data_IF_200309520877
#
_entry.id   IF_200309520877
#
_cell.length_a   1.000
_cell.length_b   1.000
_cell.length_c   1.000
_cell.angle_alpha   90.00
_cell.angle_beta   90.00
_cell.angle_gamma   90.00
#
_symmetry.space_group_name_H-M   'P 1'
#
loop_
_entity.id
_entity.type
_entity.pdbx_description
1 polymer ?
#
# COMPACT_ATOMS: atom_id res chain seq x y z
N UNK A 1 -14.80 19.11 -7.60
CA UNK A 1 -13.61 18.27 -6.77
C UNK A 1 -14.71 17.83 -5.23
N UNK A 2 -14.28 16.55 -4.84
CA UNK A 2 -15.01 15.74 -3.80
C UNK A 2 -13.77 15.30 -3.05
N UNK A 3 -14.30 14.58 -2.04
CA UNK A 3 -12.90 13.82 -1.20
C UNK A 3 -13.41 12.52 -0.82
N UNK A 4 -13.19 11.75 -0.07
CA UNK A 4 -13.34 10.75 0.57
C UNK A 4 -13.04 11.27 1.92
N UNK A 5 -14.37 10.73 2.85
CA UNK A 5 -14.32 11.19 4.52
C UNK A 5 -13.74 10.04 4.83
N UNK A 6 -12.29 10.20 5.30
CA UNK A 6 -11.32 9.18 6.06
C UNK A 6 -11.54 8.58 7.08
N UNK A 7 -12.19 9.24 7.83
CA UNK A 7 -12.98 8.93 9.23
C UNK A 7 -14.13 7.63 8.92
N UNK A 8 -15.10 7.67 7.67
CA UNK A 8 -15.91 6.87 7.65
C UNK A 8 -15.31 5.27 6.97
N UNK A 9 -14.17 5.98 6.65
CA UNK A 9 -13.21 4.05 5.67
C UNK A 9 -12.44 3.24 7.11
N UNK A 10 -12.89 1.88 6.70
CA UNK A 10 -12.27 0.71 7.78
C UNK A 10 -10.67 -0.12 6.44
N UNK A 11 -9.80 -0.21 7.21
CA UNK A 11 -9.11 -1.23 6.47
C UNK A 11 -10.00 -2.56 6.05
N UNK A 12 -9.41 -3.00 4.52
CA UNK A 12 -10.44 -3.67 3.78
C UNK A 12 -11.35 -3.53 2.61
N UNK A 13 -11.68 -2.26 3.24
CA UNK A 13 -12.60 -1.48 2.11
C UNK A 13 -12.15 -1.28 0.50
N UNK A 14 -13.07 -1.80 -0.23
CA UNK A 14 -12.64 -1.58 -1.52
C UNK A 14 -13.55 -0.47 -1.78
N UNK A 15 -12.29 0.30 -3.17
CA UNK A 15 -13.12 2.04 -3.46
C UNK A 15 -12.50 1.44 -4.95
N UNK A 16 -13.96 1.64 -5.43
CA UNK A 16 -14.24 1.75 -6.99
C UNK A 16 -14.27 2.72 -7.32
N UNK A 17 -13.63 3.44 -8.62
CA UNK A 17 -13.71 5.09 -9.28
C UNK A 17 -13.67 4.78 -10.75
N UNK A 18 -14.45 6.14 -11.06
CA UNK A 18 -14.23 6.45 -12.08
C UNK A 18 -13.43 7.69 -12.91
N UNK A 19 -12.47 7.39 -14.22
CA UNK A 19 -12.23 9.19 -14.46
C UNK A 19 -12.33 9.38 -15.93
N UNK A 20 -12.71 10.36 -16.50
CA UNK A 20 -12.64 11.00 -17.67
C UNK A 20 -11.70 10.67 -18.86
N UNK A 21 -10.60 9.33 -18.20
CA UNK A 21 -9.99 9.25 -19.69
C UNK A 21 -10.58 8.34 -20.28
N UNK A 22 -9.92 8.10 -21.63
CA UNK A 22 -10.11 7.53 -22.65
C UNK A 22 -10.05 5.78 -22.33
N UNK A 23 -9.04 5.44 -21.24
CA UNK A 23 -8.76 4.24 -21.26
C UNK A 23 -10.35 3.51 -20.27
N UNK A 24 -10.46 4.39 -19.04
CA UNK A 24 -11.65 4.39 -18.32
C UNK A 24 -12.90 4.35 -18.88
N UNK A 25 -13.35 4.86 -19.91
CA UNK A 25 -14.22 4.96 -20.42
C UNK A 25 -14.71 3.52 -21.63
N UNK A 26 -13.29 3.16 -21.94
CA UNK A 26 -13.12 2.34 -22.51
C UNK A 26 -13.73 0.40 -21.39
N UNK A 27 -13.36 0.44 -20.02
CA UNK A 27 -13.15 -0.19 -19.36
C UNK A 27 -14.78 -0.53 -19.13
N UNK A 28 -15.29 0.73 -18.47
CA UNK A 28 -16.75 0.78 -18.06
C UNK A 28 -17.68 0.47 -19.09
N UNK A 29 -17.48 0.81 -20.56
CA UNK A 29 -18.03 0.36 -21.45
C UNK A 29 -18.18 -1.27 -21.73
N UNK A 30 -16.80 -1.78 -21.85
CA UNK A 30 -16.52 -3.54 -21.93
C UNK A 30 -17.00 -4.49 -20.77
N UNK A 31 -16.68 -3.66 -19.73
CA UNK A 31 -17.65 -4.26 -18.33
C UNK A 31 -18.99 -4.36 -17.67
N UNK A 32 -19.58 -3.34 -18.07
CA UNK A 32 -20.73 -3.14 -17.91
C UNK A 32 -20.73 -2.40 -16.35
N UNK A 33 -20.38 -1.42 -16.29
CA UNK A 33 -20.07 -1.27 -15.00
C UNK A 33 -19.17 0.78 -15.48
N UNK A 34 -19.89 1.45 -14.39
CA UNK A 34 -19.78 2.63 -13.83
C UNK A 34 -18.36 3.21 -13.49
N UNK A 35 -17.92 1.72 -12.85
CA UNK A 35 -16.11 2.05 -12.91
C UNK A 35 -15.29 1.41 -13.66
N UNK A 36 -14.17 2.02 -13.42
CA UNK A 36 -13.25 1.45 -14.36
C UNK A 36 -12.26 1.48 -13.80
N UNK A 37 -12.01 1.44 -12.32
CA UNK A 37 -10.75 1.04 -11.43
C UNK A 37 -10.69 0.61 -10.41
N UNK A 38 -10.15 -0.06 -9.29
CA UNK A 38 -10.33 -0.59 -7.95
C UNK A 38 -9.12 -0.38 -7.09
N UNK A 39 -9.01 -0.03 -5.69
CA UNK A 39 -8.11 0.05 -4.93
C UNK A 39 -8.19 -0.03 -3.38
N UNK A 40 -7.55 -0.94 -2.97
CA UNK A 40 -8.06 -1.29 -1.62
C UNK A 40 -7.22 -0.77 -0.27
N UNK A 41 -8.23 -0.18 0.46
CA UNK A 41 -7.99 0.92 1.83
C UNK A 41 -7.51 0.21 2.98
N UNK A 42 -6.24 0.66 3.47
CA UNK A 42 -5.18 0.01 4.20
C UNK A 42 -5.48 0.64 5.70
N UNK A 43 -6.07 1.60 5.76
CA UNK A 43 -6.25 2.63 7.34
C UNK A 43 -5.09 3.50 6.79
N UNK A 44 -5.76 4.39 8.27
CA UNK A 44 -4.78 5.55 8.19
C UNK A 44 -4.26 6.30 7.28
N UNK A 45 -5.18 6.60 6.50
CA UNK A 45 -5.00 7.16 5.08
C UNK A 45 -4.09 6.66 4.06
N UNK A 46 -3.53 5.55 3.97
CA UNK A 46 -3.17 4.45 2.82
C UNK A 46 -4.41 3.94 2.27
N UNK A 47 -4.14 3.61 0.99
CA UNK A 47 -4.97 2.38 -0.13
C UNK A 47 -3.15 1.98 -0.61
N UNK A 48 -3.14 0.85 -1.40
CA UNK A 48 -2.91 -0.06 -2.24
C UNK A 48 -3.40 -0.64 -3.70
N UNK A 49 -3.26 -0.44 -4.65
CA UNK A 49 -3.59 -0.37 -5.91
C UNK A 49 -2.27 -0.77 -6.79
N UNK A 50 -3.07 -1.20 -7.87
CA UNK A 50 -2.38 -1.83 -9.41
C UNK A 50 -2.45 -0.70 -10.83
N UNK A 51 -1.24 0.09 -10.38
CA UNK A 51 -1.73 0.85 -12.25
C UNK A 51 -0.88 0.71 -12.81
N UNK A 52 -0.51 1.53 -13.55
CA UNK A 52 0.63 1.72 -14.32
C UNK A 52 2.12 1.52 -14.28
N UNK A 53 2.02 2.27 -12.84
CA UNK A 53 3.60 2.16 -12.34
C UNK A 53 3.76 0.48 -11.45
N UNK A 54 2.81 -0.53 -11.77
CA UNK A 54 2.63 -1.65 -10.69
C UNK A 54 1.80 -1.32 -9.58
N UNK A 55 1.84 -2.14 -8.63
CA UNK A 55 1.37 -2.59 -7.50
C UNK A 55 2.18 -1.07 -6.60
N UNK A 56 1.11 -0.49 -5.69
CA UNK A 56 2.06 0.74 -5.35
C UNK A 56 1.05 1.35 -3.83
N UNK A 57 1.75 1.79 -3.48
CA UNK A 57 0.93 2.52 -1.69
C UNK A 57 0.78 3.33 -2.22
N UNK A 58 -0.47 4.59 -1.71
CA UNK A 58 -0.49 6.01 -1.93
C UNK A 58 -1.01 6.64 -0.58
N UNK A 59 -1.46 7.85 -0.76
CA UNK A 59 -2.17 8.46 0.68
C UNK A 59 -4.03 9.28 -0.32
N UNK A 60 -4.78 8.25 0.40
CA UNK A 60 -6.15 8.49 0.04
C UNK A 60 -6.56 9.97 0.07
N UNK A 61 -5.90 10.60 0.95
CA UNK A 61 -6.06 12.33 0.56
C UNK A 61 -5.63 13.13 -0.52
N UNK A 62 -5.02 12.38 -1.19
CA UNK A 62 -4.45 12.85 -2.92
C UNK A 62 -5.60 12.44 -3.46
N UNK A 63 -6.38 11.57 -3.50
CA UNK A 63 -7.67 11.55 -4.43
C UNK A 63 -8.87 12.21 -4.50
N UNK A 64 -8.77 13.19 -5.44
CA UNK A 64 -9.98 13.96 -6.02
C UNK A 64 -10.72 13.76 -6.72
N UNK A 65 -11.62 14.05 -6.87
CA UNK A 65 -13.00 13.25 -8.00
C UNK A 65 -14.13 14.59 -8.40
N UNK A 66 -14.27 14.59 -9.90
CA UNK A 66 -15.20 15.73 -9.96
C UNK A 66 -16.38 15.54 -9.57
N UNK A 67 -17.12 14.59 -8.95
CA UNK A 67 -18.09 14.46 -8.91
C UNK A 67 -18.60 13.07 -7.86
N UNK A 68 -19.42 13.50 -6.93
CA UNK A 68 -19.50 12.48 -5.54
C UNK A 68 -20.06 10.70 -6.42
N UNK A 69 -20.39 10.39 -7.63
CA UNK A 69 -20.64 9.24 -8.13
C UNK A 69 -19.70 8.86 -8.74
N UNK A 70 -18.54 9.21 -9.06
CA UNK A 70 -17.26 9.12 -9.67
C UNK A 70 -16.93 8.11 -8.36
N UNK A 71 -17.13 7.54 -7.28
CA UNK A 71 -16.97 6.50 -6.48
C UNK A 71 -17.69 5.89 -5.99
N UNK A 72 -17.44 4.74 -5.28
CA UNK A 72 -18.43 3.87 -4.41
C UNK A 72 -17.33 3.19 -3.70
N UNK A 73 -17.97 3.28 -2.37
CA UNK A 73 -17.13 2.30 -1.20
C UNK A 73 -17.38 1.18 -0.99
N UNK A 74 -17.05 -0.37 -0.93
CA UNK A 74 -17.38 -1.37 -0.71
C UNK A 74 -17.63 -1.93 0.21
N UNK A 75 -17.28 -2.74 1.21
CA UNK A 75 -17.35 -3.14 2.50
C UNK A 75 -17.63 -4.98 2.81
N UNK A 76 -16.86 -5.88 3.28
CA UNK A 76 -16.98 -6.79 3.41
C UNK A 76 -18.11 -7.60 4.44
N UNK A 77 -19.47 -7.79 4.05
CA UNK A 77 -20.01 -8.39 4.81
C UNK A 77 -19.66 -8.77 6.09
N UNK A 78 -19.93 -8.53 7.11
CA UNK A 78 -19.41 -9.23 8.37
C UNK A 78 -17.87 -8.89 8.76
N UNK A 79 -17.08 -8.16 7.87
CA UNK A 79 -15.86 -7.65 8.50
C UNK A 79 -15.48 -7.59 9.63
N UNK A 80 -15.84 -7.77 10.57
CA UNK A 80 -14.92 -7.21 12.36
C UNK A 80 -14.41 -8.53 12.25
N UNK A 81 -13.66 -9.76 11.64
CA UNK A 81 -12.85 -10.50 11.66
C UNK A 81 -11.52 -10.44 11.30
N UNK A 82 -10.90 -9.90 12.49
CA UNK A 82 -9.29 -8.94 12.58
C UNK A 82 -8.56 -9.75 11.25
N UNK A 83 -8.74 -11.29 11.54
CA UNK A 83 -7.37 -12.33 10.81
C UNK A 83 -7.71 -12.31 9.62
N UNK A 84 -8.89 -12.04 9.08
CA UNK A 84 -9.10 -12.39 7.55
C UNK A 84 -8.51 -10.33 7.22
N UNK A 85 -8.73 -9.61 7.74
CA UNK A 85 -7.86 -8.12 7.40
C UNK A 85 -6.50 -7.89 7.18
N UNK A 86 -5.85 -8.82 8.84
CA UNK A 86 -4.80 -8.99 8.72
C UNK A 86 -3.94 -9.67 7.52
N UNK A 87 -4.68 -10.92 7.03
CA UNK A 87 -4.36 -11.44 5.78
C UNK A 87 -4.39 -10.88 4.52
N UNK A 88 -5.21 -10.52 4.06
CA UNK A 88 -5.71 -9.27 3.62
C UNK A 88 -4.68 -8.14 3.45
N UNK A 89 -4.12 -7.67 4.55
CA UNK A 89 -3.14 -6.27 4.44
C UNK A 89 -1.90 -6.59 4.55
N UNK A 90 -1.66 -7.98 4.52
CA UNK A 90 -0.37 -9.07 4.51
C UNK A 90 -0.07 -8.99 2.97
N UNK A 91 -0.75 -9.62 2.37
CA UNK A 91 -0.88 -10.04 0.62
C UNK A 91 -0.39 -8.75 0.33
N UNK A 92 -1.62 -7.17 0.43
CA UNK A 92 -1.35 -6.08 -0.37
C UNK A 92 0.12 -5.65 -0.18
N UNK A 93 1.21 -5.56 0.70
CA UNK A 93 1.87 -5.31 1.37
C UNK A 93 2.97 -6.33 0.22
N UNK A 94 2.93 -7.68 0.46
CA UNK A 94 4.07 -8.01 -0.22
C UNK A 94 3.94 -8.36 -1.67
N UNK A 95 2.39 -7.51 -2.10
CA UNK A 95 2.88 -7.40 -3.76
C UNK A 95 3.21 -5.64 -4.05
N UNK A 96 3.60 -5.17 -3.58
CA UNK A 96 3.60 -3.59 -3.47
C UNK A 96 5.06 -4.17 -4.47
N UNK A 97 5.59 -3.00 -5.37
CA UNK A 97 6.84 -3.38 -7.03
C UNK A 97 5.97 -4.33 -7.68
N UNK A 98 5.31 -5.09 -7.92
CA UNK A 98 4.52 -6.06 -8.55
C UNK A 98 4.30 -5.71 -10.03
N UNK A 99 4.58 -5.23 -11.24
CA UNK A 99 3.85 -4.51 -12.62
C UNK A 99 2.84 -5.29 -13.21
N UNK A 100 2.30 -3.97 -13.52
CA UNK A 100 0.75 -3.90 -14.12
C UNK A 100 0.74 -5.15 -15.37
N UNK A 101 0.06 -5.99 -15.64
CA UNK A 101 -0.18 -6.76 -16.80
C UNK A 101 -1.62 -5.39 -17.80
N UNK A 102 -0.97 -4.75 -18.18
CA UNK A 102 -1.62 -4.07 -19.40
C UNK A 102 -2.47 -5.55 -20.70
N UNK A 103 -2.25 -6.83 -20.62
CA UNK A 103 -2.30 -7.44 -21.92
C UNK A 103 -3.49 -8.27 -21.10
N UNK A 104 -3.26 -9.15 -19.45
CA UNK A 104 -4.25 -9.51 -18.59
C UNK A 104 -5.87 -8.60 -18.75
N UNK A 105 -5.63 -7.34 -18.35
CA UNK A 105 -6.34 -6.15 -18.07
C UNK A 105 -7.34 -6.00 -19.10
N UNK A 106 -6.61 -6.13 -20.49
CA UNK A 106 -7.57 -6.39 -21.91
C UNK A 106 -8.25 -7.51 -21.86
N UNK A 107 -7.52 -8.68 -22.15
CA UNK A 107 -7.63 -9.73 -22.07
C UNK A 107 -9.54 -10.19 -21.47
N UNK A 108 -9.01 -9.59 -20.03
CA UNK A 108 -10.99 -10.15 -19.43
C UNK A 108 -11.78 -9.13 -19.67
N UNK A 109 -11.82 -8.19 -20.45
CA UNK A 109 -12.80 -7.35 -20.90
C UNK A 109 -13.05 -7.54 -22.25
N UNK A 110 -12.10 -8.59 -22.85
CA UNK A 110 -12.60 -8.82 -24.10
C UNK A 110 -13.35 -10.06 -23.83
N UNK A 111 -12.92 -11.50 -23.58
CA UNK A 111 -13.12 -12.31 -23.47
C UNK A 111 -13.85 -13.18 -22.24
N UNK A 112 -14.55 -12.35 -20.88
CA UNK A 112 -14.86 -12.39 -19.99
C UNK A 112 -14.01 -13.12 -19.01
N UNK A 113 -14.46 -13.52 -17.84
CA UNK A 113 -13.52 -13.86 -16.50
C UNK A 113 -13.40 -15.71 -16.15
N UNK A 114 -13.41 -15.96 -17.30
CA UNK A 114 -13.54 -17.30 -17.61
C UNK A 114 -12.14 -17.87 -17.98
N UNK A 115 -11.16 -16.88 -18.51
CA UNK A 115 -9.75 -17.64 -18.73
C UNK A 115 -8.63 -17.71 -17.85
N UNK A 116 -7.73 -18.61 -18.04
CA UNK A 116 -6.85 -18.74 -17.01
C UNK A 116 -5.42 -17.58 -17.19
N UNK A 117 -4.98 -17.39 -15.99
CA UNK A 117 -4.07 -16.64 -16.53
C UNK A 117 -2.57 -17.07 -16.82
N UNK A 118 -2.14 -16.36 -17.60
CA UNK A 118 -0.56 -16.25 -18.13
C UNK A 118 -0.09 -15.38 -17.86
N UNK A 119 0.17 -14.31 -17.06
CA UNK A 119 0.86 -13.71 -16.93
C UNK A 119 0.63 -13.26 -14.79
N UNK A 120 1.23 -14.52 -14.54
CA UNK A 120 0.47 -15.18 -13.13
C UNK A 120 1.37 -14.16 -11.77
N UNK A 121 2.50 -13.25 -12.16
CA UNK A 121 3.45 -13.14 -11.74
C UNK A 121 3.31 -11.21 -11.78
N UNK A 122 2.22 -10.62 -12.78
CA UNK A 122 1.43 -9.48 -12.72
C UNK A 122 0.29 -9.46 -12.17
N UNK A 123 0.32 -8.31 -12.37
CA UNK A 123 -1.34 -7.73 -11.40
C UNK A 123 -2.11 -6.54 -12.35
N UNK A 124 -3.00 -6.43 -11.86
CA UNK A 124 -4.22 -5.25 -12.35
C UNK A 124 -5.34 -5.11 -11.11
N UNK A 125 -5.62 -3.94 -11.57
CA UNK A 125 -6.35 -3.46 -10.44
C UNK A 125 -7.23 -4.46 -9.51
N UNK A 126 -8.28 -4.75 -10.08
CA UNK A 126 -9.53 -5.46 -9.99
C UNK A 126 -8.80 -6.82 -9.88
N UNK A 127 -7.78 -7.60 -10.08
CA UNK A 127 -6.87 -9.07 -9.66
C UNK A 127 -6.51 -8.59 -8.65
N UNK A 128 -5.79 -7.60 -8.38
CA UNK A 128 -4.48 -7.14 -6.61
C UNK A 128 -5.89 -7.36 -6.13
N UNK A 129 -7.07 -6.62 -6.05
CA UNK A 129 -8.08 -6.77 -5.07
C UNK A 129 -8.77 -7.87 -4.51
N UNK A 130 -8.86 -8.31 -5.32
CA UNK A 130 -9.36 -9.77 -5.14
C UNK A 130 -8.83 -10.91 -4.65
N UNK A 131 -7.48 -10.85 -5.23
CA UNK A 131 -6.23 -11.66 -4.81
C UNK A 131 -6.40 -11.30 -3.57
N UNK A 132 -6.03 -10.55 -2.66
CA UNK A 132 -6.02 -9.76 -1.55
C UNK A 132 -6.96 -10.29 -0.83
N UNK A 133 -8.32 -10.56 -0.89
CA UNK A 133 -9.70 -11.10 -0.13
C UNK A 133 -9.11 -12.56 -0.27
N UNK A 134 -8.86 -13.39 -2.13
CA UNK A 134 -8.77 -14.82 -1.91
C UNK A 134 -7.42 -14.78 -1.38
N UNK A 135 -6.73 -14.55 -0.80
CA UNK A 135 -5.34 -15.11 0.04
C UNK A 135 -6.08 -14.81 1.37
N UNK A 136 -6.68 -14.37 2.17
CA UNK A 136 -7.63 -14.21 3.28
C UNK A 136 -8.75 -15.30 3.29
N UNK A 137 -9.04 -16.25 2.35
CA UNK A 137 -10.00 -17.62 2.17
C UNK A 137 -11.31 -16.90 1.76
N UNK A 138 -11.99 -15.85 1.53
CA UNK A 138 -12.99 -15.02 0.77
C UNK A 138 -12.56 -14.37 -0.27
N UNK A 139 -13.30 -15.86 -1.51
CA UNK A 139 -14.15 -15.32 -2.48
C UNK A 139 -14.85 -14.41 -2.57
N UNK A 140 -14.63 -13.07 -3.08
CA UNK A 140 -15.88 -11.96 -3.19
C UNK A 140 -16.07 -11.95 -4.64
N UNK A 141 -15.66 -12.81 -5.65
CA UNK A 141 -15.85 -12.85 -6.69
C UNK A 141 -16.09 -14.35 -7.42
N UNK A 142 -16.40 -14.65 -8.65
CA UNK A 142 -15.85 -16.09 -9.27
C UNK A 142 -14.68 -16.42 -9.52
N UNK A 143 -14.03 -15.51 -10.20
CA UNK A 143 -12.47 -16.09 -10.38
C UNK A 143 -11.77 -14.30 -10.26
N UNK A 144 -11.30 -14.50 -9.15
CA UNK A 144 -10.58 -13.63 -8.47
C UNK A 144 -8.88 -13.21 -9.47
N UNK A 145 -8.82 -14.12 -10.40
CA UNK A 145 -7.46 -14.06 -11.13
C UNK A 145 -7.94 -13.10 -12.54
N UNK A 146 -9.21 -12.80 -12.78
CA UNK A 146 -9.94 -11.77 -13.95
C UNK A 146 -11.36 -11.62 -13.76
N UNK A 147 -11.37 -10.35 -12.40
CA UNK A 147 -12.82 -9.84 -12.30
C UNK A 147 -12.34 -8.62 -13.24
N UNK A 148 -13.77 -8.64 -13.15
CA UNK A 148 -13.77 -6.95 -14.21
C UNK A 148 -14.36 -5.79 -12.59
N UNK A 149 -14.41 -4.31 -12.75
CA UNK A 149 -14.99 -3.42 -12.07
C UNK A 149 -16.85 -4.36 -11.56
N UNK A 150 -17.09 -4.06 -12.50
CA UNK A 150 -18.96 -5.07 -11.88
C UNK A 150 -18.40 -6.18 -11.36
N UNK A 151 -17.98 -7.22 -11.96
CA UNK A 151 -17.92 -8.43 -11.11
C UNK A 151 -18.10 -8.27 -9.29
N UNK A 152 -16.88 -7.03 -9.06
CA UNK A 152 -16.94 -6.48 -7.66
C UNK A 152 -18.06 -5.81 -7.04
N UNK A 153 -18.69 -4.79 -7.97
CA UNK A 153 -19.74 -3.95 -7.93
C UNK A 153 -20.83 -4.97 -7.66
N UNK A 154 -21.31 -5.89 -7.81
CA UNK A 154 -22.29 -6.97 -7.99
C UNK A 154 -21.85 -8.28 -6.79
N UNK A 155 -20.89 -7.97 -6.03
CA UNK A 155 -20.55 -8.92 -5.35
C UNK A 155 -21.91 -9.12 -4.29
N UNK A 156 -22.52 -10.21 -4.18
CA UNK A 156 -23.22 -10.70 -2.46
C UNK A 156 -22.50 -10.70 -1.76
N UNK A 157 -21.17 -10.78 -1.40
CA UNK A 157 -20.60 -10.57 -0.27
C UNK A 157 -20.27 -9.03 0.29
N UNK A 158 -20.00 -7.96 -0.19
CA UNK A 158 -19.95 -6.42 0.01
C UNK A 158 -21.23 -5.81 -0.39
N UNK A 159 -21.25 -4.69 0.88
CA UNK A 159 -22.08 -3.81 0.69
C UNK A 159 -21.41 -2.31 0.99
N UNK A 160 -22.47 -1.36 -0.02
CA UNK A 160 -21.76 0.06 -0.24
C UNK A 160 -21.72 0.91 1.43
N UNK A 161 -20.84 1.60 1.08
CA UNK A 161 -20.28 2.05 2.41
C UNK A 161 -21.22 4.00 2.72
N UNK A 162 -22.28 4.17 2.55
CA UNK A 162 -23.16 5.58 2.30
C UNK A 162 -22.19 6.81 2.76
N UNK A 163 -22.42 7.76 2.21
CA UNK A 163 -21.79 9.14 2.54
C UNK A 163 -20.36 9.13 3.11
N UNK A 164 -19.76 8.57 2.32
CA UNK A 164 -18.33 8.68 2.44
C UNK A 164 -17.85 9.74 1.50
N UNK A 165 -18.60 10.72 0.86
CA UNK A 165 -18.25 11.62 0.11
C UNK A 165 -18.18 13.27 0.34
N UNK A 166 -17.79 13.75 -0.06
CA UNK A 166 -17.96 15.54 0.60
C UNK A 166 -17.17 16.47 0.06
N UNK A 167 -17.66 17.70 -0.55
CA UNK A 167 -16.40 18.73 -1.38
C UNK A 167 -15.32 19.39 -0.36
N UNK A 168 -14.38 18.85 -0.91
CA UNK A 168 -12.60 19.42 -0.69
C UNK A 168 -12.65 20.79 -0.74
N UNK A 169 -11.85 21.27 0.82
CA UNK A 169 -11.46 22.75 0.64
C UNK A 169 -10.04 22.81 -0.37
N UNK A 170 -10.11 24.19 -0.76
CA UNK A 170 -9.23 24.67 -1.53
C UNK A 170 -7.50 24.55 -1.08
N UNK A 171 -7.40 24.03 0.31
CA UNK A 171 -6.06 23.57 1.30
C UNK A 171 -5.65 22.35 0.60
N UNK A 172 -7.15 21.62 0.73
CA UNK A 172 -7.10 19.98 0.58
C UNK A 172 -6.91 20.04 -0.91
N UNK A 173 -7.68 20.73 -1.92
CA UNK A 173 -7.46 20.27 -3.32
C UNK A 173 -5.67 20.61 -3.22
N UNK A 174 -5.19 21.55 -2.93
CA UNK A 174 -4.01 21.97 -3.26
C UNK A 174 -2.80 21.07 -2.39
N UNK A 175 -3.11 20.55 -1.77
CA UNK A 175 -2.36 19.05 -0.91
C UNK A 175 -2.94 18.05 -1.87
N UNK A 176 -3.60 17.97 -2.27
CA UNK A 176 -3.79 16.44 -3.37
C UNK A 176 -2.50 16.76 -4.48
N UNK A 177 -2.68 18.39 -4.92
CA UNK A 177 -1.98 18.59 -6.05
C UNK A 177 -0.47 18.84 -6.30
N UNK A 178 0.13 18.43 -4.77
CA UNK A 178 1.40 19.18 -4.19
C UNK A 178 2.17 17.93 -4.47
N UNK A 179 3.54 17.81 -4.31
CA UNK A 179 4.10 16.94 -4.76
C UNK A 179 4.25 15.65 -3.58
N UNK A 180 4.23 14.34 -3.93
CA UNK A 180 4.39 13.06 -3.18
C UNK A 180 5.74 12.60 -3.34
N UNK A 181 6.03 12.67 -1.46
CA UNK A 181 7.56 11.68 -1.50
C UNK A 181 6.91 10.34 -1.95
N UNK A 182 5.84 9.85 -2.16
CA UNK A 182 5.86 8.06 -2.61
C UNK A 182 6.32 8.16 -3.55
N UNK A 183 6.21 9.22 -4.67
CA UNK A 183 6.78 9.13 -6.17
C UNK A 183 8.27 8.74 -6.04
N UNK A 184 9.08 9.36 -5.36
CA UNK A 184 10.80 8.48 -5.22
C UNK A 184 10.33 7.19 -4.63
N UNK A 185 9.65 6.77 -3.73
CA UNK A 185 9.73 5.28 -3.25
C UNK A 185 9.49 4.55 -4.38
N UNK A 186 8.25 5.00 -5.19
CA UNK A 186 7.78 3.97 -6.45
C UNK A 186 8.84 4.27 -7.41
N UNK A 187 9.79 5.06 -7.40
CA UNK A 187 10.86 4.75 -8.60
C UNK A 187 11.91 3.58 -8.42
N UNK A 188 12.14 4.48 -6.85
CA UNK A 188 13.09 3.75 -6.47
C UNK A 188 12.66 2.03 -6.10
N UNK A 189 11.82 1.34 -5.87
CA UNK A 189 11.50 0.22 -6.24
C UNK A 189 11.49 -0.29 -7.18
N UNK A 190 10.86 0.20 -8.41
CA UNK A 190 10.67 -0.07 -9.76
C UNK A 190 11.97 -0.28 -10.36
N UNK A 191 12.94 0.14 -9.87
CA UNK A 191 14.21 0.34 -10.62
C UNK A 191 15.32 -0.58 -9.59
N UNK A 192 14.78 -1.25 -8.39
CA UNK A 192 15.70 -2.44 -8.18
C UNK A 192 15.18 -3.56 -8.91
N UNK A 193 13.83 -3.37 -8.83
CA UNK A 193 13.19 -5.05 -9.58
C UNK A 193 13.38 -5.16 -10.96
N UNK A 194 13.68 -3.57 -11.59
CA UNK A 194 14.31 -3.66 -13.24
C UNK A 194 15.83 -4.48 -13.27
N UNK A 195 16.86 -3.83 -12.41
CA UNK A 195 18.39 -3.99 -12.23
C UNK A 195 18.59 -5.70 -11.94
N UNK A 196 17.47 -6.03 -10.86
CA UNK A 196 17.14 -7.12 -10.33
C UNK A 196 17.29 -8.40 -11.72
N UNK A 197 16.03 -7.95 -12.29
CA UNK A 197 15.61 -8.65 -13.60
C UNK A 197 16.73 -8.99 -14.80
N UNK A 198 17.23 -7.31 -15.11
CA UNK A 198 18.61 -7.23 -15.37
C UNK A 198 20.05 -8.14 -15.11
N UNK A 199 20.39 -8.43 -14.16
CA UNK A 199 21.44 -9.04 -13.63
C UNK A 199 21.02 -10.79 -13.86
N UNK A 200 19.81 -10.94 -13.07
CA UNK A 200 19.62 -12.53 -13.21
C UNK A 200 18.84 -13.05 -14.39
N UNK A 201 17.95 -12.43 -15.25
CA UNK A 201 17.60 -12.81 -16.45
C UNK A 201 15.86 -13.63 -15.67
N UNK A 202 15.97 -13.45 -14.75
CA UNK A 202 14.24 -13.88 -14.15
C UNK A 202 13.32 -12.85 -13.94
N UNK A 203 12.16 -13.48 -13.81
CA UNK A 203 11.12 -12.56 -13.52
C UNK A 203 11.09 -12.15 -11.66
N UNK A 204 11.93 -10.77 -11.46
CA UNK A 204 11.37 -10.35 -10.35
C UNK A 204 10.49 -9.50 -10.06
N UNK A 205 9.76 -9.66 -9.10
CA UNK A 205 8.55 -8.33 -9.22
C UNK A 205 8.26 -7.98 -7.55
N UNK A 206 8.85 -8.71 -6.83
CA UNK A 206 9.00 -8.47 -4.94
C UNK A 206 10.17 -8.54 -4.35
N UNK A 207 9.94 -8.28 -3.38
CA UNK A 207 11.36 -8.30 -2.73
C UNK A 207 11.55 -9.58 -2.22
N UNK A 208 10.24 -10.17 -1.94
CA UNK A 208 10.25 -12.06 -1.20
C UNK A 208 10.99 -12.60 -1.92
N UNK A 209 10.65 -12.40 -3.61
CA UNK A 209 11.67 -13.28 -5.10
C UNK A 209 12.91 -12.81 -5.09
N UNK A 210 13.41 -11.26 -4.80
CA UNK A 210 14.73 -11.12 -4.70
C UNK A 210 15.47 -11.65 -3.68
N UNK A 211 14.82 -11.90 -2.55
CA UNK A 211 15.39 -12.55 -1.24
C UNK A 211 15.76 -14.42 -1.77
N UNK A 212 15.13 -14.57 -2.08
CA UNK A 212 14.63 -15.80 -2.83
C UNK A 212 15.77 -16.08 -3.67
N UNK A 213 16.31 -15.52 -4.91
CA UNK A 213 16.98 -15.15 -6.13
C UNK A 213 18.27 -15.26 -5.23
N UNK A 214 18.43 -14.18 -4.37
CA UNK A 214 20.05 -14.32 -4.18
C UNK A 214 20.13 -15.23 -2.79
N UNK A 215 19.40 -15.73 -1.91
CA UNK A 215 19.86 -17.21 -1.29
C UNK A 215 19.91 -18.35 -2.38
N UNK A 216 18.98 -18.36 -3.25
CA UNK A 216 19.50 -19.83 -4.56
C UNK A 216 20.78 -19.14 -5.49
N UNK A 217 20.71 -18.56 -5.67
CA UNK A 217 21.84 -17.90 -6.63
C UNK A 217 23.30 -16.58 -5.71
N UNK A 218 23.94 -17.22 -5.08
CA UNK A 218 25.07 -15.82 -4.03
C UNK A 218 25.72 -15.38 -4.99
N UNK A 219 25.91 -16.07 -6.81
CA UNK A 219 26.49 -14.88 -7.51
C UNK A 219 25.78 -13.58 -8.09
N UNK A 220 24.58 -13.43 -7.44
CA UNK A 220 24.05 -11.84 -7.86
C UNK A 220 24.67 -11.43 -6.23
N UNK A 221 24.80 -11.64 -5.64
CA UNK A 221 24.22 -10.61 -3.97
C UNK A 221 25.20 -9.61 -4.41
N UNK A 222 26.38 -9.76 -4.33
CA UNK A 222 27.49 -8.31 -4.41
C UNK A 222 26.73 -7.29 -5.41
N UNK A 223 26.35 -7.86 -6.44
CA UNK A 223 25.91 -6.71 -7.94
C UNK A 223 24.56 -6.27 -7.58
N UNK A 224 23.93 -7.08 -6.87
CA UNK A 224 22.66 -6.81 -6.64
C UNK A 224 22.42 -5.81 -5.28
N UNK A 225 23.27 -6.03 -3.75
CA UNK A 225 23.33 -5.56 -3.23
C UNK A 225 24.14 -3.76 -3.19
N UNK A 226 25.03 -3.71 -4.38
CA UNK A 226 25.70 -2.82 -4.46
C UNK A 226 24.66 -1.77 -5.29
N UNK A 227 24.06 -2.18 -6.14
CA UNK A 227 22.31 -1.26 -6.68
C UNK A 227 21.76 -0.90 -5.82
N UNK A 228 21.13 -1.79 -4.22
CA UNK A 228 20.51 -1.45 -3.38
C UNK A 228 20.98 -0.13 -2.61
N UNK A 229 21.81 -0.01 -2.53
CA UNK A 229 22.76 1.03 -1.37
C UNK A 229 23.12 1.58 -2.13
N UNK A 230 23.13 2.06 -3.51
CA UNK A 230 23.18 3.35 -4.06
C UNK A 230 21.92 4.02 -4.85
N UNK A 231 20.74 3.06 -4.78
CA UNK A 231 19.35 3.18 -5.12
C UNK A 231 18.45 4.30 -4.33
N UNK A 232 19.45 5.12 -2.94
CA UNK A 232 18.64 5.30 -1.80
C UNK A 232 17.42 4.74 -1.04
N UNK A 233 17.09 3.17 -1.23
CA UNK A 233 16.07 2.91 -0.89
C UNK A 233 16.65 2.22 0.88
N UNK A 234 17.60 2.06 0.97
CA UNK A 234 18.09 2.16 2.69
C UNK A 234 17.82 3.83 3.73
N UNK A 235 17.62 4.44 2.82
CA UNK A 235 18.03 5.95 3.51
C UNK A 235 16.25 6.91 3.19
N UNK A 236 14.99 6.27 2.82
CA UNK A 236 13.89 6.87 2.57
C UNK A 236 13.54 7.37 4.23
N UNK A 237 13.65 6.36 5.22
CA UNK A 237 13.29 7.22 6.44
C UNK A 237 13.94 8.17 6.95
N UNK A 238 14.96 8.32 6.90
CA UNK A 238 15.68 9.67 7.00
C UNK A 238 15.68 10.73 6.58
N UNK A 239 15.05 10.27 5.33
CA UNK A 239 13.94 11.60 4.25
C UNK A 239 12.92 11.99 5.26
N UNK A 240 12.06 10.72 5.73
CA UNK A 240 11.05 11.46 6.13
C UNK A 240 11.04 12.24 7.68
N UNK A 241 11.80 11.65 8.68
CA UNK A 241 12.73 12.44 9.72
C UNK A 241 12.78 13.82 9.92
N UNK A 242 13.95 14.23 8.86
CA UNK A 242 14.50 15.55 8.68
C UNK A 242 13.02 16.00 7.56
N UNK A 243 12.04 15.80 7.43
CA UNK A 243 11.02 16.85 6.94
C UNK A 243 9.58 16.50 7.52
N UNK A 244 9.88 15.49 8.78
CA UNK A 244 8.86 15.85 9.85
C UNK A 244 9.18 15.67 11.48
N UNK A 245 10.73 16.59 11.77
CA UNK A 245 11.01 15.95 12.93
C UNK A 245 10.39 16.21 13.93
N UNK A 246 9.37 17.20 13.80
CA UNK A 246 8.77 17.03 14.87
C UNK A 246 7.32 15.78 15.54
N UNK A 247 7.73 14.82 14.45
CA UNK A 247 6.96 13.37 14.93
C UNK A 247 8.00 12.74 15.84
N UNK A 248 8.89 13.03 16.27
CA UNK A 248 10.14 12.43 16.99
C UNK A 248 10.50 13.06 18.11
N UNK A 249 10.02 14.47 18.51
CA UNK A 249 10.76 15.09 19.38
C UNK A 249 9.64 15.80 20.25
N UNK A 250 9.32 15.32 21.48
CA UNK A 250 7.86 15.42 22.24
C UNK A 250 7.41 17.80 22.26
N UNK A 251 9.13 18.64 22.20
CA UNK A 251 8.69 19.74 22.34
C UNK A 251 8.12 20.35 20.89
N UNK A 252 9.15 19.68 19.99
CA UNK A 252 8.50 20.15 18.49
C UNK A 252 7.58 19.79 17.93
N UNK A 253 6.64 18.25 18.53
CA UNK A 253 5.24 18.31 18.33
C UNK A 253 4.54 18.84 18.79
N UNK A 254 4.80 19.70 20.17
CA UNK A 254 3.71 20.24 20.96
C UNK A 254 3.69 22.06 20.30
N UNK A 255 4.80 22.35 19.67
CA UNK A 255 5.18 23.61 19.50
C UNK A 255 4.77 23.59 17.75
N UNK A 256 4.95 22.32 16.75
CA UNK A 256 4.08 22.25 15.72
C UNK A 256 2.56 22.38 15.55
N UNK A 257 1.88 21.69 16.26
CA UNK A 257 0.78 21.31 16.13
C UNK A 257 -0.06 22.24 17.01
N UNK A 258 0.26 22.61 18.31
CA UNK A 258 -0.41 23.98 19.28
C UNK A 258 -1.86 23.59 19.56
N UNK A 259 -2.70 22.70 19.86
CA UNK A 259 -3.63 22.47 19.53
C UNK A 259 -3.87 21.33 19.98
N UNK A 260 -4.26 20.87 21.57
CA UNK A 260 -4.68 19.85 22.08
C UNK A 260 -5.46 18.80 21.22
N UNK A 261 -6.76 19.53 21.04
CA UNK A 261 -7.57 18.74 19.91
C UNK A 261 -7.01 18.37 18.52
N UNK A 262 -5.88 18.88 18.12
CA UNK A 262 -5.36 18.61 16.83
C UNK A 262 -4.02 17.44 17.33
N UNK A 263 -3.59 17.15 18.54
CA UNK A 263 -2.25 16.70 19.04
C UNK A 263 -3.10 15.53 19.10
N UNK A 264 -3.82 15.35 19.82
CA UNK A 264 -5.10 13.86 20.65
C UNK A 264 -5.32 13.09 19.06
N UNK A 265 -5.52 13.80 18.01
CA UNK A 265 -6.25 13.47 16.49
C UNK A 265 -4.87 12.37 16.05
N UNK A 266 -3.41 13.43 16.10
CA UNK A 266 -2.69 12.48 15.37
C UNK A 266 -2.18 11.88 16.34
N UNK A 267 -2.03 12.05 17.56
CA UNK A 267 -1.26 11.18 18.63
C UNK A 267 -2.15 9.41 18.72
N UNK A 268 -3.72 9.57 18.18
CA UNK A 268 -4.51 8.25 18.26
C UNK A 268 -4.52 7.74 16.86
N UNK A 269 -3.73 8.44 15.51
CA UNK A 269 -3.70 8.19 14.22
C UNK A 269 -2.32 7.30 14.17
N UNK A 270 -1.06 8.10 14.64
CA UNK A 270 0.07 7.56 14.97
C UNK A 270 0.39 6.70 15.61
N UNK A 271 -0.34 6.33 16.86
CA UNK A 271 -0.35 5.03 17.73
C UNK A 271 -0.67 4.25 16.78
N UNK A 272 -1.46 3.94 17.03
CA UNK A 272 -2.26 2.34 16.07
C UNK A 272 -1.56 2.23 14.51
N UNK A 273 -0.94 2.81 14.24
CA UNK A 273 -0.34 2.17 12.94
C UNK A 273 1.63 1.94 13.43
N UNK A 274 2.13 2.67 14.10
CA UNK A 274 3.35 2.69 15.01
C UNK A 274 3.38 1.07 15.39
N UNK A 275 2.31 0.89 16.41
CA UNK A 275 2.25 -0.76 17.03
C UNK A 275 2.23 -1.39 16.00
N UNK A 276 1.78 -1.21 15.04
CA UNK A 276 1.23 -2.29 14.00
C UNK A 276 2.54 -2.53 13.32
N UNK A 277 3.52 -1.67 12.90
CA UNK A 277 4.45 -1.38 12.23
C UNK A 277 5.58 -2.62 13.01
N UNK A 278 5.96 -1.41 14.53
CA UNK A 278 6.72 -2.71 15.27
C UNK A 278 6.50 -3.91 15.66
N UNK A 279 5.51 -4.38 15.44
CA UNK A 279 5.54 -6.16 15.47
C UNK A 279 5.31 -6.38 14.66
N UNK A 280 4.50 -6.43 13.02
CA UNK A 280 5.52 -6.72 11.59
C UNK A 280 6.86 -6.68 11.53
N UNK A 281 7.68 -5.39 12.45
CA UNK A 281 8.99 -5.53 11.83
C UNK A 281 9.92 -6.16 13.18
N UNK A 282 9.36 -6.72 14.46
CA UNK A 282 10.08 -7.44 15.30
C UNK A 282 9.79 -9.04 14.56
N UNK A 283 8.54 -9.47 13.70
CA UNK A 283 8.85 -10.78 12.57
C UNK A 283 9.78 -10.50 11.91
N UNK A 284 9.63 -9.47 10.96
CA UNK A 284 11.10 -9.49 9.89
C UNK A 284 11.75 -9.64 10.74
N UNK A 285 12.41 -8.84 11.45
CA UNK A 285 13.63 -8.93 11.80
C UNK A 285 14.34 -10.26 12.54
N UNK A 286 13.49 -10.84 13.15
CA UNK A 286 13.83 -12.41 13.51
C UNK A 286 13.77 -13.60 12.23
N UNK A 287 12.96 -13.46 11.63
CA UNK A 287 13.21 -14.28 9.93
C UNK A 287 14.36 -13.76 9.32
N UNK A 288 14.49 -12.49 8.97
CA UNK A 288 15.99 -12.01 8.37
C UNK A 288 17.14 -12.71 9.35
N UNK A 289 17.23 -12.07 10.72
CA UNK A 289 18.58 -12.74 11.20
C UNK A 289 18.41 -14.71 11.23
N UNK A 290 17.30 -15.29 11.15
CA UNK A 290 18.05 -16.50 11.10
C UNK A 290 17.76 -17.08 9.37
N UNK A 291 17.71 -16.67 8.23
CA UNK A 291 17.80 -16.64 7.21
C UNK A 291 19.29 -16.42 7.06
N UNK A 292 20.46 -15.05 7.69
CA UNK A 292 21.11 -14.41 7.67
C UNK A 292 21.91 -15.55 8.51
N UNK A 293 21.86 -16.17 9.27
CA UNK A 293 22.42 -17.25 10.12
C UNK A 293 22.66 -18.25 9.31
N UNK A 294 21.55 -18.80 8.10
CA UNK A 294 21.81 -20.12 7.23
C UNK A 294 22.86 -19.44 6.14
N UNK A 295 22.42 -18.64 5.42
CA UNK A 295 22.84 -18.33 4.36
C UNK A 295 23.92 -16.95 4.47
N UNK A 296 24.45 -16.75 5.53
CA UNK A 296 25.27 -15.26 5.11
C UNK A 296 25.28 -14.72 3.99
N UNK A 297 24.65 -13.98 3.29
CA UNK A 297 24.07 -12.71 2.24
C UNK A 297 24.60 -11.45 2.77
N UNK A 298 25.01 -10.88 1.46
CA UNK A 298 25.40 -8.95 2.26
C UNK A 298 24.31 -8.09 2.19
N UNK A 299 23.23 -9.05 1.05
CA UNK A 299 21.58 -8.08 0.65
C UNK A 299 21.01 -8.52 2.12
N UNK A 300 21.47 -9.53 2.84
CA UNK A 300 19.98 -10.04 4.28
C UNK A 300 20.86 -9.07 5.35
N UNK A 301 22.03 -8.46 5.64
CA UNK A 301 22.55 -7.92 6.30
C UNK A 301 22.16 -6.23 5.88
N UNK A 302 22.44 -5.75 5.08
CA UNK A 302 21.37 -4.54 4.46
C UNK A 302 19.45 -4.20 5.00
N UNK A 303 19.49 -5.37 4.24
CA UNK A 303 17.84 -5.59 4.81
C UNK A 303 17.55 -5.53 6.24
N UNK A 304 18.48 -6.42 7.27
CA UNK A 304 18.12 -6.62 8.73
C UNK A 304 18.42 -5.13 8.90
N UNK A 305 20.05 -4.72 8.82
CA UNK A 305 19.96 -3.42 9.09
C UNK A 305 18.86 -2.08 8.85
N UNK A 306 18.02 -2.20 7.87
CA UNK A 306 17.11 -1.27 7.56
C UNK A 306 16.12 -1.50 8.73
N UNK A 307 15.63 -2.78 8.77
CA UNK A 307 14.40 -3.13 9.76
C UNK A 307 14.79 -2.95 10.80
N UNK A 308 15.62 -3.07 11.30
CA UNK A 308 16.33 -2.13 12.98
C UNK A 308 16.16 -1.01 12.78
N UNK A 309 16.66 -0.11 11.73
CA UNK A 309 16.77 1.16 11.77
C UNK A 309 15.24 1.44 11.86
N UNK A 310 14.35 1.24 11.10
CA UNK A 310 12.59 1.31 10.78
C UNK A 310 11.68 1.50 12.28
N UNK A 311 12.59 -0.10 12.79
CA UNK A 311 12.26 -0.27 14.21
C UNK A 311 12.29 1.01 15.13
N UNK A 312 13.77 1.39 15.18
CA UNK A 312 14.14 2.71 16.07
C UNK A 312 13.46 3.78 15.89
N UNK A 313 12.97 4.22 14.59
CA UNK A 313 12.25 5.39 13.79
C UNK A 313 10.64 5.61 14.80
N UNK A 314 10.15 3.94 14.82
CA UNK A 314 9.10 3.93 15.15
C UNK A 314 8.71 4.15 16.55
N UNK A 315 9.99 3.32 17.50
CA UNK A 315 10.23 3.58 18.58
C UNK A 315 10.12 4.88 19.30
N UNK A 316 10.60 5.75 18.54
CA UNK A 316 11.37 7.01 18.74
C UNK A 316 9.99 7.94 18.80
N UNK A 317 9.34 7.58 17.41
CA UNK A 317 7.62 8.34 17.43
C UNK A 317 6.70 7.84 18.55
N UNK A 318 6.37 6.49 18.90
CA UNK A 318 5.93 5.95 20.13
C UNK A 318 6.03 6.30 21.38
N UNK A 319 7.83 6.88 21.40
CA UNK A 319 8.21 7.96 22.68
C UNK A 319 7.81 8.69 23.04
N UNK A 320 7.85 9.40 21.54
CA UNK A 320 7.45 11.05 21.58
C UNK A 320 5.90 11.17 21.87
N UNK A 321 5.05 10.38 20.83
CA UNK A 321 3.67 10.41 21.31
C UNK A 321 3.07 10.35 22.99
N UNK A 322 3.46 8.97 23.74
CA UNK A 322 3.53 8.69 25.01
C UNK A 322 3.57 9.89 26.04
N UNK A 323 5.07 11.10 25.50
CA UNK A 323 5.76 11.66 26.27
C UNK A 323 4.85 12.89 26.01
N UNK A 324 4.04 13.03 25.20
CA UNK A 324 3.01 14.73 24.48
C UNK A 324 1.98 13.76 25.41
N UNK A 325 1.43 12.51 25.01
CA UNK A 325 -0.02 12.13 25.44
C UNK A 325 -0.16 12.48 27.49
N UNK A 326 0.83 12.19 27.96
CA UNK A 326 1.06 12.08 29.08
C UNK A 326 1.28 13.57 30.05
N UNK A 327 1.86 14.67 29.10
CA UNK A 327 1.75 16.07 29.44
C UNK A 327 -0.01 16.46 29.37
N UNK A 328 -0.32 16.56 27.61
CA UNK A 328 -1.75 16.83 27.37
C UNK A 328 -2.70 16.49 28.86
N UNK A 329 -2.79 14.76 28.99
CA UNK A 329 -3.52 14.19 29.75
C UNK A 329 -3.42 14.59 31.45
N UNK A 330 -2.35 15.29 31.74
CA UNK A 330 -2.10 15.67 33.46
C UNK A 330 -1.49 14.06 33.57
N UNK A 331 -1.31 13.18 33.08
CA UNK A 331 -1.21 11.90 33.91
C UNK A 331 0.41 11.50 33.25
#
# INVERSE_FOLDING_TARGET
MYLIKKEILKSGDIILMKSDSRLSRIIRKKSDSEFSHAILYMGGSSYIDSDGPGVQAHNIQRLIFDNEDDIIVLRLINSNQIDILNKIELFARQKIGTAYSLNEAIQVLENGTSLEPKEVNRQFCTRFVTQAYHSAGVDIVKNFNYPTPNDILNSKFLSEVKGVVRKASEREIKYAQSDSPLETQIEIHNSIFAEARKISNQDIQTFDQLHELIINHPEYDNEITEFLRNSGYLYMMENDFEKNPWHYDPEAFIEYYRSEKIMLKVINELSAIDKRINLALIETINDTEKELEKYNREFLKEHLSLYKKLKSYSDMRLDTINAVFKRITKL
#
